data_IF_046057308347
#
_entry.id   IF_046057308347
#
_cell.length_a   1.000
_cell.length_b   1.000
_cell.length_c   1.000
_cell.angle_alpha   90.00
_cell.angle_beta   90.00
_cell.angle_gamma   90.00
#
_symmetry.space_group_name_H-M   'P 1'
#
loop_
_entity.id
_entity.type
_entity.pdbx_description
1 polymer ?
#
# COMPACT_ATOMS: atom_id res chain seq x y z
N UNK A 1 9.77 17.60 47.09
CA UNK A 1 9.21 16.27 46.34
C UNK A 1 9.68 15.29 46.45
N UNK A 2 9.66 14.22 46.59
CA UNK A 2 10.77 12.87 47.17
C UNK A 2 10.79 12.04 45.53
N UNK A 3 10.30 12.40 44.87
CA UNK A 3 10.86 11.24 43.54
C UNK A 3 12.00 12.70 42.71
N UNK A 4 12.22 13.56 42.75
CA UNK A 4 13.25 13.76 41.96
C UNK A 4 14.36 13.71 43.05
N UNK A 5 13.99 13.69 44.78
CA UNK A 5 15.54 13.22 45.45
C UNK A 5 15.75 12.31 45.28
N UNK A 6 14.96 11.32 44.87
CA UNK A 6 14.88 9.80 44.59
C UNK A 6 16.16 9.96 43.09
N UNK A 7 15.52 10.40 42.43
CA UNK A 7 16.60 10.46 41.03
C UNK A 7 18.29 10.84 41.66
N UNK A 8 17.80 11.74 42.50
CA UNK A 8 19.26 13.04 42.82
C UNK A 8 19.74 12.00 43.48
N UNK A 9 19.38 11.20 44.43
CA UNK A 9 20.32 10.45 45.42
C UNK A 9 20.93 8.65 45.10
N UNK A 10 20.51 8.17 43.82
CA UNK A 10 20.49 7.27 43.47
C UNK A 10 21.50 6.95 42.51
N UNK A 11 22.55 5.49 42.98
CA UNK A 11 23.36 5.11 42.62
C UNK A 11 23.37 4.74 41.37
N UNK A 12 24.28 5.37 40.41
CA UNK A 12 24.46 4.85 39.08
C UNK A 12 23.77 3.32 38.55
N UNK A 13 24.25 2.30 39.20
CA UNK A 13 23.87 1.13 38.97
C UNK A 13 22.04 0.80 39.21
N UNK A 14 21.24 1.82 39.78
CA UNK A 14 20.21 1.75 40.23
C UNK A 14 19.09 2.58 39.50
N UNK A 15 20.02 3.43 38.72
CA UNK A 15 19.34 4.93 37.65
C UNK A 15 17.76 3.94 37.35
N UNK A 16 18.51 3.09 36.22
CA UNK A 16 17.55 2.12 35.32
C UNK A 16 16.73 1.74 35.77
N UNK A 17 16.52 0.81 37.07
CA UNK A 17 14.91 0.24 37.77
C UNK A 17 14.53 0.98 38.56
N UNK A 18 15.02 2.62 39.48
CA UNK A 18 14.61 3.55 39.08
C UNK A 18 13.60 4.03 38.06
N UNK A 19 13.95 5.01 36.46
CA UNK A 19 13.43 4.93 36.40
C UNK A 19 12.56 3.96 35.40
N UNK A 20 12.18 3.22 35.59
CA UNK A 20 10.96 1.71 35.21
C UNK A 20 10.38 2.02 36.18
N UNK A 21 10.41 2.05 37.46
CA UNK A 21 9.55 2.12 38.55
C UNK A 21 8.62 3.41 38.58
N UNK A 22 9.28 4.56 38.15
CA UNK A 22 8.79 6.04 37.85
C UNK A 22 7.65 5.90 36.81
N UNK A 23 7.99 5.25 35.39
CA UNK A 23 7.39 4.71 33.78
C UNK A 23 6.33 4.23 35.12
N UNK A 24 6.24 3.00 35.77
CA UNK A 24 5.15 1.99 35.97
C UNK A 24 4.35 2.96 37.00
N UNK A 25 4.70 4.05 37.90
CA UNK A 25 3.73 4.64 38.45
C UNK A 25 3.34 5.70 37.75
N UNK A 26 3.84 6.28 36.71
CA UNK A 26 2.81 7.64 35.72
C UNK A 26 2.23 6.65 34.71
N UNK A 27 2.45 5.33 34.27
CA UNK A 27 1.53 4.35 33.72
C UNK A 27 0.04 4.25 34.76
N UNK A 28 0.20 3.94 35.72
CA UNK A 28 -0.82 3.55 36.83
C UNK A 28 -1.33 4.47 36.90
N UNK A 29 -0.94 6.36 37.12
CA UNK A 29 -1.46 7.39 37.42
C UNK A 29 -2.64 7.60 36.11
N UNK A 30 -2.08 7.57 35.14
CA UNK A 30 -2.69 7.23 33.60
C UNK A 30 -3.87 6.87 33.56
N UNK A 31 -4.01 5.20 33.95
CA UNK A 31 -4.56 4.35 34.00
C UNK A 31 -5.83 4.93 34.56
N UNK A 32 -5.37 5.17 36.05
CA UNK A 32 -6.25 5.66 37.08
C UNK A 32 -7.32 7.05 36.78
N UNK A 33 -6.49 8.11 36.60
CA UNK A 33 -7.32 9.22 35.76
C UNK A 33 -8.50 8.82 34.65
N UNK A 34 -10.07 9.12 35.61
CA UNK A 34 -11.04 8.89 34.71
C UNK A 34 -11.75 10.94 34.42
N UNK A 35 -11.15 10.88 32.94
CA UNK A 35 -11.23 11.97 32.27
C UNK A 35 -10.82 13.40 32.87
N UNK A 36 -10.00 13.72 32.89
CA UNK A 36 -9.22 15.19 33.30
C UNK A 36 -9.84 16.27 32.52
N UNK A 37 -10.94 16.93 32.99
CA UNK A 37 -10.62 18.09 32.69
C UNK A 37 -10.14 19.33 32.98
N UNK A 38 -9.19 19.80 31.97
CA UNK A 38 -8.18 20.39 32.31
C UNK A 38 -9.16 22.19 32.55
N UNK A 39 -8.49 22.81 33.61
CA UNK A 39 -9.04 23.93 33.80
C UNK A 39 -9.36 24.51 32.92
N UNK A 40 -10.89 25.16 32.77
CA UNK A 40 -11.38 26.15 32.14
C UNK A 40 -10.62 27.68 32.26
N UNK A 41 -9.80 27.61 32.87
CA UNK A 41 -9.66 28.91 33.64
C UNK A 41 -7.96 29.55 32.75
N UNK A 42 -7.33 28.33 31.47
CA UNK A 42 -6.59 28.96 31.17
C UNK A 42 -7.58 29.20 29.47
N UNK A 43 -7.58 30.94 29.19
CA UNK A 43 -8.27 31.52 28.26
C UNK A 43 -8.04 30.62 26.80
N UNK A 44 -8.88 30.34 26.47
CA UNK A 44 -9.42 30.02 25.08
C UNK A 44 -8.25 29.78 23.99
N UNK A 45 -7.47 28.53 24.06
CA UNK A 45 -6.10 28.57 23.07
C UNK A 45 -5.10 28.82 23.67
N UNK A 46 -5.18 28.31 24.95
CA UNK A 46 -3.65 28.53 26.04
C UNK A 46 -3.21 27.49 26.64
N UNK A 47 -2.31 26.71 26.69
CA UNK A 47 -1.81 25.32 27.37
C UNK A 47 -1.80 25.74 28.50
N UNK A 48 -2.10 25.15 29.54
CA UNK A 48 -1.70 25.55 31.26
C UNK A 48 0.06 25.21 30.92
N UNK A 49 0.73 26.29 32.12
CA UNK A 49 1.75 26.06 32.21
C UNK A 49 2.57 24.86 33.08
N UNK A 50 1.86 24.24 34.07
CA UNK A 50 2.09 23.14 34.83
C UNK A 50 0.77 21.87 34.90
N UNK A 51 1.20 21.22 35.53
CA UNK A 51 0.57 20.11 35.81
C UNK A 51 -0.41 20.54 37.73
N UNK A 52 -0.40 21.39 37.73
CA UNK A 52 -0.81 22.71 39.08
C UNK A 52 -2.13 21.66 39.56
N UNK A 53 -2.57 21.23 38.62
CA UNK A 53 -4.57 20.78 39.27
C UNK A 53 -4.46 18.63 38.76
N UNK A 54 -3.10 18.26 39.00
CA UNK A 54 -2.54 17.01 39.00
C UNK A 54 -2.61 17.28 41.00
N UNK A 55 -2.69 15.69 42.03
CA UNK A 55 -2.35 15.78 42.97
C UNK A 55 -1.39 15.88 43.29
N UNK A 56 -0.73 16.81 44.16
CA UNK A 56 0.94 16.67 44.74
C UNK A 56 1.69 15.89 44.89
N UNK A 57 1.25 14.45 45.27
CA UNK A 57 1.86 13.25 44.78
C UNK A 57 1.97 12.75 43.57
N UNK A 58 1.21 13.38 42.57
CA UNK A 58 1.65 13.11 40.68
C UNK A 58 3.06 12.40 40.64
N UNK A 59 3.78 11.98 40.09
CA UNK A 59 4.78 11.00 39.51
C UNK A 59 4.77 12.97 38.33
N UNK A 60 4.08 12.70 37.25
CA UNK A 60 4.42 13.12 36.25
C UNK A 60 4.46 14.66 36.40
N UNK A 61 3.43 15.36 37.46
CA UNK A 61 3.86 16.69 37.88
C UNK A 61 5.16 17.03 38.23
N UNK A 62 5.62 16.15 39.41
CA UNK A 62 6.70 16.44 39.82
C UNK A 62 8.24 16.24 38.62
N UNK A 63 8.01 15.41 37.82
CA UNK A 63 9.03 15.33 36.92
C UNK A 63 8.57 16.50 35.54
N UNK A 64 7.48 16.77 35.08
CA UNK A 64 7.48 18.54 34.58
C UNK A 64 7.72 19.63 35.68
N UNK A 65 7.75 19.77 36.45
CA UNK A 65 7.70 20.96 37.40
C UNK A 65 9.61 20.50 37.59
N UNK A 66 10.19 19.85 37.44
CA UNK A 66 11.69 19.83 37.62
C UNK A 66 12.11 20.22 36.39
N UNK A 67 11.55 19.48 35.02
CA UNK A 67 12.15 20.17 33.87
C UNK A 67 11.97 21.38 33.38
N UNK A 68 10.74 22.01 34.05
CA UNK A 68 10.58 23.36 33.81
C UNK A 68 11.44 24.44 34.63
N UNK A 69 11.70 23.89 35.85
CA UNK A 69 12.55 24.82 36.77
C UNK A 69 14.19 24.76 36.19
N UNK A 70 14.83 23.12 35.81
CA UNK A 70 15.96 23.43 35.13
C UNK A 70 15.97 24.19 34.25
N UNK A 71 15.15 24.42 33.11
CA UNK A 71 15.26 25.17 31.65
C UNK A 71 15.39 26.20 32.07
N UNK A 72 14.50 26.74 33.20
CA UNK A 72 14.72 28.50 33.34
C UNK A 72 16.06 28.53 34.19
N UNK A 73 16.78 27.71 34.95
CA UNK A 73 18.06 28.01 35.62
C UNK A 73 18.96 27.85 34.52
N UNK A 74 19.01 27.46 33.22
CA UNK A 74 19.95 27.54 32.17
C UNK A 74 20.17 28.92 31.77
N UNK A 75 18.75 29.36 31.37
CA UNK A 75 18.98 30.80 31.06
C UNK A 75 19.48 32.07 31.69
N UNK A 76 19.38 31.56 33.34
CA UNK A 76 20.38 32.58 33.83
C UNK A 76 21.29 32.19 34.48
N UNK A 77 22.34 31.42 33.93
CA UNK A 77 23.73 31.10 33.95
C UNK A 77 24.68 30.66 34.70
N UNK A 78 23.78 30.42 36.56
CA UNK A 78 24.54 31.25 37.58
C UNK A 78 24.80 30.26 38.52
N UNK A 79 24.39 28.27 37.78
CA UNK A 79 24.72 27.34 38.83
C UNK A 79 26.14 26.80 38.66
N UNK A 80 26.43 26.54 39.89
CA UNK A 80 27.70 25.46 40.15
C UNK A 80 27.41 24.36 39.79
N UNK A 81 26.35 23.74 40.39
CA UNK A 81 25.64 22.49 40.22
C UNK A 81 24.95 21.91 38.82
N UNK A 82 25.16 22.89 37.65
CA UNK A 82 24.46 22.52 36.47
C UNK A 82 24.71 21.09 35.90
N UNK A 83 25.94 20.59 36.14
CA UNK A 83 26.25 19.04 35.45
C UNK A 83 25.46 17.96 36.86
N UNK A 84 24.96 18.02 37.24
CA UNK A 84 24.00 17.54 38.01
C UNK A 84 22.75 17.69 37.71
N UNK A 85 22.39 19.03 37.60
CA UNK A 85 20.94 19.48 37.60
C UNK A 85 20.55 18.38 35.65
N UNK A 86 21.63 19.26 34.75
CA UNK A 86 21.52 17.93 33.35
C UNK A 86 21.03 16.88 33.54
N UNK A 87 21.64 15.69 34.27
CA UNK A 87 21.74 14.52 34.45
C UNK A 87 20.44 13.88 34.79
N UNK A 88 19.67 14.67 35.99
CA UNK A 88 18.90 14.50 36.54
C UNK A 88 17.52 15.23 35.27
N UNK A 89 17.46 15.86 34.86
CA UNK A 89 16.73 16.45 33.51
C UNK A 89 16.93 15.48 32.45
N UNK A 90 17.83 14.56 31.86
CA UNK A 90 18.11 13.98 31.28
C UNK A 90 17.19 12.42 31.43
N UNK A 91 17.24 11.96 32.55
CA UNK A 91 16.66 10.60 33.11
C UNK A 91 14.87 11.59 32.81
N UNK A 92 14.60 12.69 33.67
CA UNK A 92 13.66 12.98 33.65
C UNK A 92 12.45 12.84 31.93
N UNK A 93 13.75 13.41 31.37
CA UNK A 93 13.21 13.54 29.69
C UNK A 93 13.06 12.15 29.84
N UNK A 94 13.68 10.99 29.50
CA UNK A 94 13.75 9.87 29.04
C UNK A 94 12.50 9.30 29.43
N UNK A 95 12.11 9.08 31.33
CA UNK A 95 10.97 8.65 31.40
C UNK A 95 9.75 9.32 30.92
N UNK A 96 9.40 10.26 30.85
CA UNK A 96 8.35 11.48 30.06
C UNK A 96 7.62 10.73 28.57
N UNK A 97 9.47 10.80 28.22
CA UNK A 97 9.64 10.51 26.83
C UNK A 97 9.23 8.95 26.38
N UNK A 98 8.58 8.31 27.39
CA UNK A 98 8.30 6.76 27.19
C UNK A 98 6.89 6.58 27.00
N UNK A 99 6.64 5.07 26.44
CA UNK A 99 5.59 4.41 25.28
C UNK A 99 4.36 4.64 26.95
N UNK A 100 3.13 5.66 26.52
CA UNK A 100 2.10 5.34 27.83
C UNK A 100 0.91 4.65 27.15
N UNK A 101 0.37 4.33 27.98
CA UNK A 101 -1.13 3.82 27.58
C UNK A 101 -2.20 5.19 26.88
N UNK A 102 -1.90 6.04 27.44
CA UNK A 102 -2.77 7.46 26.93
C UNK A 102 -1.40 8.94 27.41
N UNK A 103 -2.22 9.44 25.96
CA UNK A 103 -1.33 10.98 26.20
C UNK A 103 -1.53 11.48 27.39
N UNK A 104 -0.40 12.30 27.63
CA UNK A 104 -1.00 13.43 28.82
C UNK A 104 -1.41 14.24 28.75
N UNK A 105 -2.33 15.03 29.77
CA UNK A 105 -3.21 15.94 29.65
C UNK A 105 -2.08 17.36 29.41
N UNK A 106 -2.44 18.06 28.29
CA UNK A 106 -1.40 18.62 27.75
C UNK A 106 -1.75 20.25 28.66
N UNK A 107 0.11 20.71 28.04
CA UNK A 107 0.41 21.48 29.26
C UNK A 107 1.87 22.21 28.17
N UNK A 108 2.42 23.01 28.37
CA UNK A 108 3.02 24.04 27.85
C UNK A 108 4.26 23.05 28.32
N UNK A 109 5.16 22.85 27.08
CA UNK A 109 6.55 22.07 26.42
C UNK A 109 7.25 23.05 25.80
N UNK A 110 7.11 24.22 25.89
CA UNK A 110 7.80 25.12 25.28
C UNK A 110 9.53 25.23 25.42
N UNK A 111 9.60 24.68 26.89
CA UNK A 111 11.24 24.65 26.83
C UNK A 111 12.06 23.11 26.46
N UNK A 112 11.46 22.34 25.65
CA UNK A 112 11.91 21.49 25.01
C UNK A 112 12.73 21.89 24.18
N UNK A 113 12.91 23.02 23.12
CA UNK A 113 13.93 23.67 22.43
C UNK A 113 15.41 23.77 23.03
N UNK A 114 15.56 24.52 24.40
CA UNK A 114 16.15 24.87 25.30
C UNK A 114 16.88 23.60 25.96
N UNK A 115 16.45 22.22 25.85
CA UNK A 115 17.27 20.74 25.98
C UNK A 115 18.06 20.74 24.77
N UNK A 116 16.83 20.33 23.97
CA UNK A 116 17.66 20.41 22.73
C UNK A 116 18.99 20.70 21.96
N UNK A 117 18.84 22.55 22.51
CA UNK A 117 20.17 23.21 22.03
C UNK A 117 21.18 22.94 23.30
N UNK A 118 21.00 22.32 24.32
CA UNK A 118 22.20 22.38 25.38
C UNK A 118 23.29 20.74 24.27
N UNK A 119 22.69 19.81 23.70
CA UNK A 119 23.63 18.85 23.04
C UNK A 119 22.69 17.80 22.93
N UNK A 120 23.16 17.12 21.48
CA UNK A 120 22.65 16.28 20.62
C UNK A 120 22.04 15.05 21.76
N UNK A 121 22.89 14.28 22.94
CA UNK A 121 22.25 13.73 23.48
C UNK A 121 20.40 13.93 24.43
N UNK A 122 20.36 15.16 24.35
CA UNK A 122 18.76 15.20 25.11
C UNK A 122 18.34 15.36 23.45
N UNK A 123 18.22 15.57 22.23
CA UNK A 123 17.57 16.14 20.83
C UNK A 123 16.48 14.54 21.06
N UNK A 124 16.95 13.14 20.84
CA UNK A 124 16.40 11.94 21.00
C UNK A 124 15.22 12.20 22.02
N UNK A 125 15.29 12.36 23.39
CA UNK A 125 14.66 11.96 24.28
C UNK A 125 13.35 13.12 24.41
N UNK A 126 13.39 14.15 24.00
CA UNK A 126 13.17 15.65 23.68
C UNK A 126 12.19 15.19 22.17
N UNK A 127 12.28 14.87 21.44
CA UNK A 127 11.59 14.39 20.03
C UNK A 127 10.42 13.21 20.05
N UNK A 128 11.05 12.29 21.31
CA UNK A 128 10.20 11.21 21.59
C UNK A 128 8.74 11.69 22.04
N UNK A 129 9.12 12.70 23.34
CA UNK A 129 8.39 13.16 24.40
C UNK A 129 7.47 14.19 23.40
N UNK A 130 8.06 14.70 22.40
CA UNK A 130 6.73 16.33 21.92
C UNK A 130 6.48 15.18 20.78
N UNK A 131 6.75 14.13 20.14
CA UNK A 131 5.85 13.63 18.93
C UNK A 131 5.00 12.76 19.59
N UNK A 132 5.23 11.97 21.27
CA UNK A 132 4.14 11.13 21.84
C UNK A 132 3.07 12.31 22.72
N UNK A 133 3.58 13.51 22.47
CA UNK A 133 2.90 14.66 23.21
C UNK A 133 1.95 15.82 22.68
N UNK A 134 2.39 15.07 20.49
CA UNK A 134 1.51 16.18 19.86
C UNK A 134 0.11 16.95 19.85
N UNK A 135 -0.78 16.43 20.64
CA UNK A 135 -1.89 16.88 21.06
C UNK A 135 -1.53 17.95 21.58
N UNK A 136 -0.16 18.64 22.32
CA UNK A 136 0.21 19.67 22.83
C UNK A 136 0.57 20.86 21.97
N UNK A 137 -0.03 22.15 21.32
CA UNK A 137 0.51 22.91 20.60
C UNK A 137 1.72 22.98 20.45
N UNK A 138 2.66 23.40 21.52
CA UNK A 138 4.09 23.42 21.87
C UNK A 138 4.68 22.14 21.56
N UNK A 139 4.33 20.98 21.70
CA UNK A 139 4.72 19.78 21.06
C UNK A 139 4.76 19.86 19.54
N UNK A 140 3.85 19.91 19.26
CA UNK A 140 3.38 20.00 17.51
C UNK A 140 4.24 20.90 17.14
N UNK A 141 4.63 22.07 17.27
CA UNK A 141 5.28 23.42 16.78
C UNK A 141 6.92 22.79 16.73
N UNK A 142 7.20 22.36 18.28
CA UNK A 142 8.75 21.96 18.47
C UNK A 142 9.02 20.42 17.03
N UNK A 143 7.73 19.78 16.96
CA UNK A 143 8.09 19.09 15.87
C UNK A 143 7.85 19.14 14.80
N UNK A 144 7.15 19.96 14.46
CA UNK A 144 7.28 20.86 12.91
C UNK A 144 8.75 21.15 12.62
N UNK A 145 8.79 22.26 13.67
CA UNK A 145 10.10 22.94 13.29
C UNK A 145 11.71 21.92 13.05
N UNK A 146 11.10 20.93 13.83
CA UNK A 146 12.34 19.62 13.95
C UNK A 146 12.27 18.97 12.70
N UNK A 147 11.18 18.68 12.16
CA UNK A 147 11.21 18.19 10.79
C UNK A 147 11.70 19.08 9.87
N UNK A 148 11.29 20.22 9.81
CA UNK A 148 11.83 21.56 8.92
C UNK A 148 12.57 21.50 8.47
N UNK A 149 13.84 21.31 9.89
CA UNK A 149 15.00 21.25 9.59
C UNK A 149 15.96 20.11 9.09
N UNK A 150 15.71 19.17 8.90
CA UNK A 150 15.95 17.63 8.50
C UNK A 150 16.15 18.16 7.35
N UNK A 151 17.36 17.94 6.63
CA UNK A 151 18.28 17.63 5.32
C UNK A 151 17.67 16.22 5.09
N UNK A 152 16.81 15.56 4.48
CA UNK A 152 17.07 13.90 3.92
C UNK A 152 17.78 13.56 3.76
N UNK A 153 18.89 14.06 2.69
CA UNK A 153 20.34 13.47 2.16
C UNK A 153 21.47 13.47 3.48
N UNK A 154 21.39 14.49 4.16
CA UNK A 154 22.36 14.09 5.10
C UNK A 154 22.54 13.66 6.37
N UNK A 155 20.62 12.87 6.76
CA UNK A 155 20.54 12.15 7.86
C UNK A 155 21.03 11.26 8.10
N UNK A 156 21.52 10.99 9.43
CA UNK A 156 22.97 9.69 9.28
C UNK A 156 21.71 8.57 9.50
N UNK A 157 22.31 6.86 9.51
CA UNK A 157 21.30 6.16 9.34
C UNK A 157 20.39 6.09 10.72
N UNK A 158 21.44 6.08 11.83
CA UNK A 158 20.95 5.52 13.02
C UNK A 158 20.06 6.65 13.56
N UNK A 159 20.14 7.72 13.00
CA UNK A 159 18.71 9.32 12.58
C UNK A 159 17.23 8.51 11.99
N UNK A 160 17.42 8.14 10.94
CA UNK A 160 16.80 7.60 9.99
C UNK A 160 16.01 6.15 10.76
N UNK A 161 16.97 4.97 11.13
CA UNK A 161 16.20 4.06 12.23
C UNK A 161 15.39 4.72 13.71
N UNK A 162 15.85 5.65 14.42
CA UNK A 162 15.18 6.06 15.24
C UNK A 162 13.83 6.60 14.84
N UNK A 163 13.65 7.16 13.41
CA UNK A 163 12.71 8.11 12.79
C UNK A 163 11.75 6.74 12.65
N UNK A 164 11.68 6.01 12.24
CA UNK A 164 11.35 4.53 11.76
C UNK A 164 10.81 4.07 12.95
N UNK A 165 11.23 3.55 14.35
CA UNK A 165 11.04 3.05 15.34
C UNK A 165 9.94 4.01 15.65
N UNK A 166 9.60 5.41 15.80
CA UNK A 166 9.02 5.98 15.95
C UNK A 166 8.04 6.10 14.92
N UNK A 167 7.85 6.02 14.12
CA UNK A 167 6.73 6.22 13.02
C UNK A 167 5.33 5.83 13.06
N UNK A 168 4.88 4.68 13.88
CA UNK A 168 3.90 4.54 14.79
C UNK A 168 2.80 5.77 15.65
N UNK A 169 4.27 6.39 16.63
CA UNK A 169 3.67 7.46 17.09
C UNK A 169 3.50 8.88 16.48
N UNK A 170 4.21 9.04 15.77
CA UNK A 170 4.23 9.83 14.54
C UNK A 170 3.09 9.85 13.74
N UNK A 171 2.63 8.92 13.12
CA UNK A 171 1.26 9.25 12.43
C UNK A 171 -0.12 8.91 13.41
N UNK A 172 0.07 8.84 14.43
CA UNK A 172 -1.09 9.55 15.40
C UNK A 172 -1.18 10.69 15.84
N UNK A 173 0.13 11.34 15.89
CA UNK A 173 -0.02 12.81 16.65
C UNK A 173 0.26 14.02 15.45
N UNK A 174 1.25 13.43 14.77
CA UNK A 174 1.76 14.19 13.63
C UNK A 174 0.75 14.44 12.02
N UNK A 175 0.15 15.80 11.39
CA UNK A 175 -0.04 15.69 10.21
C UNK A 175 0.82 15.30 9.36
N UNK A 176 0.43 14.30 8.04
CA UNK A 176 1.00 13.77 7.39
C UNK A 176 1.96 14.68 6.19
N UNK A 177 1.50 15.77 5.67
CA UNK A 177 2.32 16.98 5.09
C UNK A 177 3.23 17.68 5.94
N UNK A 178 3.98 17.26 7.55
CA UNK A 178 4.64 17.59 8.14
C UNK A 178 6.11 16.43 7.86
N UNK A 179 5.59 15.49 8.49
CA UNK A 179 6.86 14.24 8.78
C UNK A 179 7.10 13.32 7.04
N UNK A 180 5.77 13.47 6.18
CA UNK A 180 6.08 12.35 5.22
C UNK A 180 6.98 12.73 4.28
N UNK A 181 7.19 14.12 4.23
CA UNK A 181 8.48 15.07 3.01
C UNK A 181 10.10 14.24 3.80
N UNK A 182 10.08 14.55 4.77
CA UNK A 182 11.64 13.66 5.54
C UNK A 182 11.97 12.48 5.34
N UNK A 183 10.78 11.71 5.50
CA UNK A 183 10.56 10.12 5.90
C UNK A 183 10.84 9.87 4.21
N UNK A 184 10.26 10.40 3.36
CA UNK A 184 10.24 9.39 1.94
C UNK A 184 11.87 10.13 1.82
N UNK A 185 12.43 11.72 1.70
CA UNK A 185 13.62 11.93 1.36
C UNK A 185 15.00 11.43 2.10
N UNK A 186 14.53 10.83 3.36
CA UNK A 186 15.45 9.66 4.00
C UNK A 186 16.02 8.29 3.25
N UNK A 187 14.18 7.58 2.85
CA UNK A 187 14.48 6.58 2.08
C UNK A 187 14.96 6.39 0.61
N UNK A 188 14.72 7.35 0.20
CA UNK A 188 15.27 8.10 -1.34
C UNK A 188 16.79 7.72 -0.82
N UNK A 189 17.08 8.13 -0.06
CA UNK A 189 18.40 9.22 -0.17
C UNK A 189 19.14 7.52 0.58
N UNK A 190 18.62 6.86 0.82
CA UNK A 190 19.16 5.78 1.73
C UNK A 190 19.06 4.70 0.18
N UNK A 191 18.10 4.47 -0.58
CA UNK A 191 18.10 3.63 -1.73
C UNK A 191 19.13 3.80 -2.93
N UNK A 192 19.58 5.29 -2.71
CA UNK A 192 20.71 5.97 -3.43
C UNK A 192 21.66 5.68 -3.06
N UNK A 193 22.07 5.64 -2.01
CA UNK A 193 23.44 5.35 -1.57
C UNK A 193 23.57 3.52 -1.19
N UNK A 194 22.89 2.78 -1.12
CA UNK A 194 22.77 1.38 -1.67
C UNK A 194 23.17 1.07 -2.78
N UNK A 195 22.49 1.93 -3.82
CA UNK A 195 22.81 1.43 -5.40
C UNK A 195 24.30 1.82 -5.74
N UNK A 196 25.36 2.69 -5.00
CA UNK A 196 26.44 3.23 -5.10
C UNK A 196 27.43 2.33 -4.42
N UNK A 197 27.08 1.20 -3.31
CA UNK A 197 28.45 -0.03 -3.00
C UNK A 197 28.07 -1.28 -2.93
N UNK A 198 28.69 -1.97 -3.33
CA UNK A 198 28.78 -3.21 -3.27
C UNK A 198 28.89 -3.87 -1.70
N UNK A 199 29.44 -2.79 -0.09
CA UNK A 199 29.03 -3.07 0.86
C UNK A 199 27.97 -2.81 1.58
N UNK A 200 26.66 -3.23 1.60
CA UNK A 200 26.24 -2.96 2.75
C UNK A 200 25.89 -4.38 3.52
N UNK A 201 26.35 -4.28 4.77
CA UNK A 201 25.96 -5.45 5.70
C UNK A 201 24.82 -5.82 6.09
N UNK A 202 24.40 -7.48 5.94
CA UNK A 202 23.13 -8.14 6.69
C UNK A 202 22.24 -7.26 6.80
N UNK A 203 22.84 -6.09 8.36
CA UNK A 203 21.82 -5.59 8.86
C UNK A 203 20.25 -4.63 8.11
N UNK A 204 21.14 -4.31 7.12
CA UNK A 204 19.74 -3.16 5.88
C UNK A 204 18.80 -4.24 5.72
N UNK A 205 19.27 -5.37 4.79
CA UNK A 205 17.74 -6.19 4.58
C UNK A 205 16.84 -5.84 6.10
N UNK A 206 16.72 -6.24 7.08
CA UNK A 206 15.74 -6.46 8.11
C UNK A 206 15.06 -5.05 7.96
N UNK A 207 16.46 -3.88 7.96
CA UNK A 207 15.93 -2.49 8.13
C UNK A 207 15.27 -1.95 7.45
N UNK A 208 15.04 -2.43 5.95
CA UNK A 208 14.81 -1.97 4.51
C UNK A 208 13.62 -3.08 4.71
N UNK A 209 13.27 -4.23 4.77
CA UNK A 209 12.05 -4.81 4.88
C UNK A 209 10.54 -4.03 6.28
N UNK A 210 11.30 -3.77 7.75
CA UNK A 210 10.39 -3.37 8.57
C UNK A 210 10.00 -2.06 7.94
N UNK A 211 11.30 -1.16 7.08
CA UNK A 211 10.86 0.15 6.10
C UNK A 211 10.02 0.25 5.62
N UNK A 212 9.98 -0.71 4.68
CA UNK A 212 8.94 -1.08 3.40
C UNK A 212 7.37 -1.48 3.88
N UNK A 213 7.39 -2.06 5.10
CA UNK A 213 6.22 -2.30 6.13
C UNK A 213 5.23 -1.03 6.28
N UNK A 214 6.39 0.08 6.74
CA UNK A 214 6.32 1.55 6.98
C UNK A 214 5.79 2.67 6.00
N UNK A 215 6.32 2.13 4.40
CA UNK A 215 6.12 2.67 3.59
C UNK A 215 4.44 2.29 2.64
N UNK A 216 3.91 1.66 3.56
CA UNK A 216 2.64 1.14 3.16
C UNK A 216 1.64 2.30 3.60
N UNK A 217 2.02 3.57 3.70
CA UNK A 217 1.62 4.87 4.26
C UNK A 217 1.91 5.93 3.11
N UNK A 218 2.83 5.80 2.06
CA UNK A 218 3.59 6.91 1.83
C UNK A 218 3.79 6.87 -0.10
N UNK A 219 3.34 5.55 -0.68
CA UNK A 219 3.30 5.54 -1.72
C UNK A 219 2.82 6.56 -2.80
N UNK A 220 4.00 6.99 -3.32
CA UNK A 220 4.11 8.24 -4.43
C UNK A 220 5.64 7.70 -5.24
N UNK A 221 6.16 6.33 -5.04
CA UNK A 221 7.29 5.79 -6.04
C UNK A 221 6.69 4.95 -7.38
N UNK A 222 6.29 6.06 -8.38
CA UNK A 222 5.59 5.61 -9.21
C UNK A 222 6.66 5.53 -11.02
N UNK A 223 7.65 6.02 -10.25
CA UNK A 223 8.33 6.83 -11.70
C UNK A 223 9.87 5.68 -11.74
N UNK A 224 9.96 4.87 -10.72
CA UNK A 224 11.82 3.99 -10.51
C UNK A 224 11.15 2.71 -10.68
N UNK A 225 11.64 1.89 -11.56
CA UNK A 225 10.98 0.06 -12.05
C UNK A 225 11.58 -0.48 -10.53
N UNK A 226 12.85 -0.31 -10.59
CA UNK A 226 13.46 -1.25 -9.89
C UNK A 226 12.65 -0.98 -8.23
N UNK A 227 12.52 -0.19 -7.82
CA UNK A 227 12.19 0.44 -6.60
C UNK A 227 10.79 -0.73 -5.98
N UNK A 228 9.93 -0.71 -7.37
CA UNK A 228 8.48 -0.87 -7.68
C UNK A 228 8.64 -2.36 -7.65
N UNK A 229 10.10 -3.22 -7.99
CA UNK A 229 10.00 -4.39 -8.18
C UNK A 229 10.08 -4.77 -6.49
N UNK A 230 11.03 -4.34 -5.66
CA UNK A 230 11.67 -4.32 -4.49
C UNK A 230 10.61 -3.76 -3.55
N UNK A 231 9.66 -2.93 -3.83
CA UNK A 231 8.23 -3.10 -3.55
C UNK A 231 7.38 -4.21 -3.36
N UNK A 232 6.83 -4.65 -4.60
CA UNK A 232 6.22 -5.67 -4.86
C UNK A 232 6.37 -7.34 -3.99
N UNK A 233 7.46 -7.28 -4.26
CA UNK A 233 8.31 -8.58 -3.27
C UNK A 233 7.96 -8.49 -1.89
N UNK A 234 8.10 -7.20 -1.37
CA UNK A 234 8.20 -6.99 -0.14
C UNK A 234 6.56 -6.80 0.62
N UNK A 235 5.41 -6.52 -0.14
CA UNK A 235 4.24 -6.61 -0.21
C UNK A 235 3.81 -8.34 -0.63
N UNK A 236 4.67 -9.15 -1.42
CA UNK A 236 4.01 -10.49 -1.02
C UNK A 236 4.41 -11.14 0.12
N UNK A 237 5.11 -10.67 1.39
CA UNK A 237 5.50 -11.09 2.50
C UNK A 237 4.22 -10.73 3.43
N UNK A 238 3.62 -9.56 2.84
CA UNK A 238 2.43 -9.18 4.07
C UNK A 238 1.11 -10.56 4.24
N UNK A 239 0.73 -10.22 5.27
CA UNK A 239 -0.78 -10.94 5.54
C UNK A 239 -1.43 -10.52 4.46
N UNK A 240 -2.19 -11.35 3.92
CA UNK A 240 -3.48 -11.51 2.47
C UNK A 240 -4.63 -10.10 3.45
N UNK A 241 -4.64 -10.01 4.27
CA UNK A 241 -5.40 -8.60 4.89
C UNK A 241 -4.98 -7.51 4.51
N UNK A 242 -3.42 -7.36 4.37
CA UNK A 242 -2.95 -5.89 4.00
C UNK A 242 -3.19 -5.77 2.64
N UNK A 243 -2.95 -6.99 2.12
CA UNK A 243 -3.05 -6.54 0.33
C UNK A 243 -4.00 -6.51 -0.48
N UNK A 244 -5.16 -7.00 0.68
CA UNK A 244 -6.48 -6.91 0.03
C UNK A 244 -7.04 -5.25 0.46
N UNK A 245 -6.38 -5.04 1.87
CA UNK A 245 -6.68 -3.13 1.78
C UNK A 245 -6.00 -2.28 0.71
N UNK A 246 -4.86 -2.45 0.07
CA UNK A 246 -4.14 -1.96 -0.73
C UNK A 246 -4.72 -1.90 -2.28
N UNK A 247 -4.69 -3.48 -2.65
CA UNK A 247 -4.90 -3.98 -4.08
C UNK A 247 -6.18 -4.19 -4.64
N UNK A 248 -7.05 -4.17 -3.33
CA UNK A 248 -9.12 -4.90 -3.94
C UNK A 248 -9.54 -3.60 -3.80
N UNK A 249 -9.97 -3.22 -5.40
CA UNK A 249 -10.97 -2.29 -5.05
C UNK A 249 -12.57 -2.51 -4.40
N UNK A 250 -12.75 -3.86 -4.30
CA UNK A 250 -13.85 -4.35 -3.84
C UNK A 250 -13.76 -3.87 -2.02
N UNK A 251 -12.97 -3.29 -1.67
CA UNK A 251 -12.38 -3.18 -0.03
C UNK A 251 -12.31 -1.20 0.00
N UNK A 252 -12.05 -0.56 -1.18
CA UNK A 252 -11.97 0.81 -1.24
C UNK A 252 -13.20 1.36 -1.08
N UNK A 253 -13.28 2.55 -0.49
CA UNK A 253 -14.28 3.65 0.00
C UNK A 253 -14.37 4.10 -1.54
N UNK A 254 -13.52 4.40 -2.32
CA UNK A 254 -13.85 5.03 -3.74
C UNK A 254 -12.65 4.39 -4.69
N UNK A 255 -13.17 3.67 -6.14
CA UNK A 255 -12.53 3.50 -7.11
C UNK A 255 -11.55 4.50 -7.96
N UNK A 256 -10.62 4.55 -7.72
CA UNK A 256 -9.93 6.14 -8.44
C UNK A 256 -8.83 5.44 -9.73
N UNK A 257 -8.67 5.96 -11.01
CA UNK A 257 -7.55 5.50 -11.82
C UNK A 257 -6.02 5.36 -11.04
N UNK A 258 -5.77 6.35 -10.33
CA UNK A 258 -4.28 5.93 -9.66
C UNK A 258 -4.53 4.59 -8.87
N UNK A 259 -5.75 4.33 -7.82
CA UNK A 259 -5.52 3.63 -6.69
C UNK A 259 -5.34 2.14 -7.95
N UNK A 260 -6.90 2.41 -8.96
CA UNK A 260 -6.77 1.12 -9.73
C UNK A 260 -5.63 0.53 -10.48
N UNK A 261 -4.71 1.30 -11.18
CA UNK A 261 -3.20 1.27 -11.71
C UNK A 261 -2.50 0.40 -10.66
N UNK A 262 -2.10 1.40 -8.97
CA UNK A 262 -1.08 0.55 -8.18
C UNK A 262 -1.71 -0.77 -7.92
N UNK A 263 -3.29 -1.26 -7.47
CA UNK A 263 -4.02 -2.56 -7.34
C UNK A 263 -3.45 -3.21 -8.48
N UNK A 264 -3.74 -2.97 -9.81
CA UNK A 264 -3.31 -4.06 -10.80
C UNK A 264 -1.76 -4.62 -11.41
N UNK A 265 -0.49 -3.24 -10.85
CA UNK A 265 0.37 -3.84 -11.02
C UNK A 265 1.17 -4.53 -9.92
N UNK A 266 0.28 -4.20 -8.36
CA UNK A 266 0.66 -5.53 -7.01
C UNK A 266 -0.25 -6.61 -7.69
N UNK A 267 -1.21 -6.83 -7.98
CA UNK A 267 -2.21 -8.07 -8.20
C UNK A 267 -1.52 -8.94 -9.49
N UNK A 268 -0.89 -7.99 -10.61
CA UNK A 268 -0.06 -8.71 -11.64
C UNK A 268 0.92 -9.61 -11.36
N UNK A 269 1.78 -8.98 -10.00
CA UNK A 269 3.23 -9.43 -9.56
C UNK A 269 2.53 -10.57 -8.98
N UNK A 270 1.72 -10.83 -8.09
CA UNK A 270 1.40 -11.69 -6.92
C UNK A 270 0.91 -12.58 -7.48
N UNK A 271 0.52 -12.28 -9.14
CA UNK A 271 0.00 -13.74 -9.22
C UNK A 271 0.97 -14.11 -10.60
N UNK A 272 1.76 -13.24 -10.40
CA UNK A 272 3.21 -13.53 -11.94
C UNK A 272 3.91 -14.76 -10.52
N UNK A 273 4.25 -14.90 -9.16
CA UNK A 273 4.88 -15.90 -8.62
C UNK A 273 4.89 -17.14 -8.39
N UNK A 274 5.72 -17.84 -8.00
CA UNK A 274 5.68 -19.69 -8.67
C UNK A 274 4.77 -20.53 -7.62
N UNK A 275 4.34 -19.66 -6.43
CA UNK A 275 4.14 -20.08 -5.46
C UNK A 275 2.07 -20.25 -5.15
N UNK A 276 1.80 -19.36 -6.09
CA UNK A 276 0.34 -19.06 -6.60
C UNK A 276 -0.74 -20.41 -6.86
N UNK A 277 -1.35 -21.23 -6.20
CA UNK A 277 -1.89 -21.90 -6.65
C UNK A 277 -3.48 -21.60 -7.93
N UNK A 278 -3.94 -20.37 -7.43
CA UNK A 278 -4.94 -19.96 -8.33
C UNK A 278 -4.41 -18.26 -8.78
N UNK A 279 -3.16 -17.98 -9.89
CA UNK A 279 -2.44 -16.90 -10.08
C UNK A 279 -3.75 -16.03 -10.95
N UNK A 280 -4.81 -15.91 -11.52
CA UNK A 280 -5.41 -15.23 -12.26
C UNK A 280 -6.53 -14.82 -11.36
N UNK A 281 -7.22 -15.65 -10.25
CA UNK A 281 -8.06 -14.98 -9.06
C UNK A 281 -7.57 -13.32 -8.82
N UNK A 282 -6.11 -13.61 -8.81
CA UNK A 282 -5.95 -11.81 -8.07
C UNK A 282 -6.69 -11.06 -9.51
N UNK A 283 -6.68 -11.28 -10.73
CA UNK A 283 -7.26 -10.22 -11.42
C UNK A 283 -8.81 -10.15 -11.47
N UNK A 284 -9.43 -10.81 -10.37
CA UNK A 284 -10.68 -10.95 -11.37
C UNK A 284 -11.19 -9.11 -10.42
N UNK A 285 -11.01 -8.69 -9.83
CA UNK A 285 -11.43 -7.58 -8.98
C UNK A 285 -10.69 -6.24 -10.33
N UNK A 286 -9.90 -6.22 -10.91
CA UNK A 286 -9.28 -5.47 -11.32
C UNK A 286 -9.49 -5.21 -12.96
N UNK A 287 -10.13 -6.13 -13.34
CA UNK A 287 -10.76 -6.63 -14.62
C UNK A 287 -12.19 -6.20 -14.24
N UNK A 288 -12.92 -6.72 -13.65
CA UNK A 288 -14.02 -6.18 -12.82
C UNK A 288 -14.45 -4.42 -12.38
N UNK A 289 -13.25 -3.74 -11.77
CA UNK A 289 -13.19 -2.36 -11.51
C UNK A 289 -13.04 -1.53 -12.68
N UNK A 290 -11.94 -2.17 -13.46
CA UNK A 290 -11.71 -1.81 -14.80
C UNK A 290 -13.06 -1.75 -15.75
N UNK A 291 -13.97 -2.65 -15.64
CA UNK A 291 -14.73 -2.22 -16.65
C UNK A 291 -15.59 -1.64 -16.51
N UNK A 292 -15.79 -1.06 -15.54
CA UNK A 292 -16.54 0.72 -15.25
C UNK A 292 -15.97 1.92 -15.71
N UNK A 293 -14.43 1.67 -16.15
CA UNK A 293 -13.67 2.72 -16.26
C UNK A 293 -12.67 2.76 -17.42
N UNK A 294 -13.68 3.16 -18.90
CA UNK A 294 -13.25 3.05 -20.14
C UNK A 294 -11.97 3.64 -20.18
N UNK A 295 -11.61 4.58 -19.95
CA UNK A 295 -10.38 5.41 -19.75
C UNK A 295 -8.93 4.56 -19.13
N UNK A 296 -9.14 3.38 -18.25
CA UNK A 296 -8.40 2.41 -17.92
C UNK A 296 -8.02 1.19 -18.76
N UNK A 297 -9.18 0.85 -19.57
CA UNK A 297 -8.80 -0.63 -20.64
C UNK A 297 -7.47 -0.52 -20.95
N UNK A 298 -6.60 0.55 -21.52
CA UNK A 298 -5.50 0.04 -22.29
C UNK A 298 -4.54 0.04 -21.38
N UNK A 299 -4.48 0.50 -20.21
CA UNK A 299 -3.57 0.27 -18.78
C UNK A 299 -3.62 -0.99 -18.19
N UNK A 300 -4.79 -1.06 -18.42
CA UNK A 300 -4.98 -2.55 -17.70
C UNK A 300 -4.82 -3.78 -18.61
N UNK A 301 -4.89 -3.57 -20.05
CA UNK A 301 -4.81 -4.66 -20.62
C UNK A 301 -2.98 -4.93 -21.05
N UNK A 302 -1.93 -3.73 -20.94
CA UNK A 302 -1.23 -3.45 -20.91
C UNK A 302 -0.20 -4.62 -19.61
N UNK A 303 -0.82 -3.80 -18.21
CA UNK A 303 -0.78 -4.64 -17.14
C UNK A 303 -0.45 -5.57 -16.95
N UNK A 304 -1.84 -6.36 -17.20
CA UNK A 304 -1.84 -7.87 -17.13
C UNK A 304 -1.56 -8.72 -18.53
N UNK A 305 -1.21 -8.42 -19.47
CA UNK A 305 -0.16 -9.06 -20.85
C UNK A 305 1.05 -9.65 -19.95
N UNK A 306 1.43 -9.36 -19.35
CA UNK A 306 2.98 -9.89 -19.16
C UNK A 306 2.59 -10.56 -17.86
N UNK A 307 1.79 -10.60 -17.40
CA UNK A 307 1.13 -12.09 -15.58
C UNK A 307 0.74 -13.02 -16.76
N UNK A 308 -0.17 -12.97 -18.02
CA UNK A 308 -0.83 -14.05 -18.88
C UNK A 308 -0.05 -14.87 -19.08
N UNK A 309 0.77 -14.25 -19.81
CA UNK A 309 2.15 -14.77 -20.53
C UNK A 309 2.87 -15.42 -19.82
N UNK A 310 3.03 -15.08 -18.59
CA UNK A 310 3.74 -15.88 -16.79
C UNK A 310 3.39 -17.10 -16.31
N UNK A 311 1.96 -16.84 -17.10
CA UNK A 311 0.83 -17.96 -16.14
C UNK A 311 0.16 -19.02 -16.99
N UNK A 312 0.93 -19.11 -18.19
CA UNK A 312 0.44 -19.96 -19.42
C UNK A 312 0.31 -21.16 -19.27
N UNK A 313 1.17 -21.52 -18.14
CA UNK A 313 1.77 -23.48 -18.44
C UNK A 313 0.78 -23.75 -17.06
N UNK A 314 0.01 -23.10 -16.26
CA UNK A 314 -1.07 -23.62 -15.42
C UNK A 314 -2.15 -24.27 -15.68
N UNK A 315 -3.11 -25.35 -16.07
CA UNK A 315 -3.89 -25.89 -16.10
C UNK A 315 -5.14 -25.73 -15.31
N UNK A 316 -5.21 -24.96 -14.41
CA UNK A 316 -6.03 -24.32 -13.47
C UNK A 316 -6.97 -23.17 -14.37
N UNK A 317 -6.23 -22.16 -15.11
CA UNK A 317 -6.41 -21.03 -16.10
C UNK A 317 -7.47 -21.35 -16.92
N UNK A 318 -7.88 -22.70 -17.55
CA UNK A 318 -9.03 -22.77 -18.24
C UNK A 318 -10.40 -22.97 -17.49
N UNK A 319 -10.52 -23.41 -16.27
CA UNK A 319 -11.35 -23.17 -15.52
C UNK A 319 -11.97 -21.69 -15.30
N UNK A 320 -10.35 -21.02 -14.87
CA UNK A 320 -10.83 -19.51 -14.80
C UNK A 320 -11.65 -18.70 -16.36
N UNK A 321 -10.79 -19.50 -17.51
CA UNK A 321 -11.58 -18.49 -18.71
C UNK A 321 -13.14 -19.03 -18.71
N UNK A 322 -13.32 -20.12 -18.39
CA UNK A 322 -15.03 -20.65 -18.25
C UNK A 322 -15.71 -19.39 -17.33
N UNK A 323 -15.05 -18.73 -15.97
CA UNK A 323 -15.63 -17.98 -15.53
C UNK A 323 -15.42 -16.48 -16.11
N UNK A 324 -14.83 -16.24 -16.75
CA UNK A 324 -14.39 -14.99 -17.87
C UNK A 324 -15.92 -15.33 -18.43
N UNK A 325 -16.06 -16.29 -19.09
CA UNK A 325 -17.01 -16.39 -20.22
C UNK A 325 -18.46 -16.21 -19.47
N UNK A 326 -18.85 -16.83 -18.72
CA UNK A 326 -19.89 -16.95 -17.94
C UNK A 326 -20.40 -15.04 -17.32
N UNK A 327 -19.23 -14.63 -17.13
CA UNK A 327 -19.16 -13.14 -16.37
C UNK A 327 -19.99 -11.93 -17.80
N UNK A 328 -19.07 -12.31 -18.75
CA UNK A 328 -19.18 -12.22 -20.26
C UNK A 328 -21.15 -12.41 -20.88
N UNK A 329 -21.03 -13.52 -20.44
CA UNK A 329 -22.91 -14.00 -20.95
C UNK A 329 -24.23 -13.35 -19.85
N UNK A 330 -22.92 -12.83 -18.44
CA UNK A 330 -24.12 -12.14 -17.68
C UNK A 330 -24.23 -10.68 -18.08
N UNK A 331 -23.30 -10.23 -18.37
CA UNK A 331 -23.14 -8.65 -18.65
C UNK A 331 -24.24 -8.34 -20.03
N UNK A 332 -23.89 -9.54 -21.23
CA UNK A 332 -24.73 -9.43 -22.45
C UNK A 332 -26.30 -9.87 -22.34
N UNK A 333 -26.83 -10.57 -20.93
CA UNK A 333 -28.11 -10.82 -20.88
C UNK A 333 -28.83 -9.72 -20.11
N UNK A 334 -27.55 -9.29 -19.02
CA UNK A 334 -28.29 -7.68 -18.16
C UNK A 334 -28.65 -6.22 -19.54
N UNK A 335 -27.75 -6.20 -20.04
CA UNK A 335 -27.42 -5.01 -20.78
C UNK A 335 -28.65 -5.12 -21.92
N UNK A 336 -29.76 -5.06 -21.96
CA UNK A 336 -31.16 -4.66 -22.96
C UNK A 336 -30.87 -3.62 -23.32
N UNK A 337 -29.63 -2.48 -23.04
CA UNK A 337 -30.19 -0.91 -23.50
C UNK A 337 -28.81 -0.89 -24.56
N UNK A 338 -28.90 -0.05 -25.44
CA UNK A 338 -27.95 0.02 -26.51
C UNK A 338 -26.28 0.98 -25.98
N UNK A 339 -26.67 1.52 -24.57
CA UNK A 339 -26.09 2.75 -23.84
C UNK A 339 -24.97 2.20 -23.18
N UNK A 340 -24.81 0.95 -23.03
CA UNK A 340 -23.96 0.27 -22.15
C UNK A 340 -23.28 -1.32 -22.96
N UNK A 341 -22.56 -1.38 -23.80
CA UNK A 341 -21.52 -1.61 -24.85
C UNK A 341 -20.58 -2.08 -24.85
N UNK A 342 -19.77 -1.11 -23.76
CA UNK A 342 -18.22 -0.67 -23.42
C UNK A 342 -17.99 -2.50 -22.35
N UNK A 343 -18.91 -2.28 -21.51
CA UNK A 343 -17.89 -3.75 -20.63
C UNK A 343 -18.42 -4.88 -20.90
N UNK A 344 -19.13 -5.33 -22.01
CA UNK A 344 -18.60 -6.92 -22.13
C UNK A 344 -18.07 -6.39 -23.54
N UNK A 345 -17.47 -5.57 -23.92
CA UNK A 345 -16.55 -5.66 -25.14
C UNK A 345 -14.95 -5.70 -24.75
N UNK A 346 -15.08 -4.75 -23.60
CA UNK A 346 -13.56 -4.58 -22.92
C UNK A 346 -13.30 -6.08 -22.11
N UNK A 347 -14.59 -6.95 -21.76
CA UNK A 347 -14.12 -8.25 -21.08
C UNK A 347 -13.60 -9.27 -22.01
N UNK A 348 -14.29 -9.56 -23.33
CA UNK A 348 -14.04 -9.83 -24.56
C UNK A 348 -12.81 -9.84 -25.07
N UNK A 349 -12.31 -8.63 -25.18
CA UNK A 349 -10.65 -8.21 -25.52
C UNK A 349 -10.22 -8.76 -24.27
N UNK A 350 -10.08 -8.86 -22.84
CA UNK A 350 -9.50 -9.51 -22.44
C UNK A 350 -9.73 -11.05 -22.36
N UNK A 351 -10.46 -11.38 -22.83
CA UNK A 351 -10.36 -13.01 -22.96
C UNK A 351 -10.08 -13.62 -24.22
N UNK A 352 -9.68 -12.65 -25.56
CA UNK A 352 -8.91 -12.69 -26.48
C UNK A 352 -7.75 -12.28 -26.44
N UNK A 353 -7.03 -11.92 -25.38
CA UNK A 353 -5.48 -11.25 -24.73
C UNK A 353 -5.44 -12.96 -24.12
N UNK A 354 -6.42 -13.05 -23.47
CA UNK A 354 -5.92 -14.41 -22.64
C UNK A 354 -5.39 -15.77 -23.42
N UNK A 355 -6.55 -15.74 -24.47
CA UNK A 355 -6.28 -17.12 -25.33
C UNK A 355 -4.92 -16.51 -26.55
N UNK A 356 -4.76 -15.67 -27.08
CA UNK A 356 -2.91 -15.18 -26.91
C UNK A 356 -1.59 -15.61 -26.44
N UNK A 357 -2.14 -15.16 -25.12
CA UNK A 357 -1.07 -15.67 -24.57
C UNK A 357 -1.02 -16.70 -23.79
N UNK A 358 -2.07 -17.54 -23.45
CA UNK A 358 -1.69 -18.65 -22.86
C UNK A 358 -1.56 -20.28 -24.06
N UNK A 359 -1.92 -19.36 -25.56
CA UNK A 359 -1.53 -20.32 -26.58
C UNK A 359 -0.09 -19.69 -27.05
N UNK A 360 0.37 -19.74 -26.42
CA UNK A 360 2.06 -18.86 -26.75
C UNK A 360 2.43 -18.03 -28.51
N UNK A 361 0.91 -17.57 -28.57
CA UNK A 361 1.37 -17.22 -30.18
C UNK A 361 1.77 -15.32 -29.86
N UNK A 362 2.00 -15.13 -28.63
CA UNK A 362 2.67 -14.23 -28.15
C UNK A 362 3.84 -14.03 -28.72
N UNK A 363 4.46 -14.50 -28.87
CA UNK A 363 6.01 -14.71 -29.51
C UNK A 363 5.91 -14.47 -30.77
N UNK A 364 4.67 -14.49 -31.69
CA UNK A 364 4.87 -14.05 -32.84
C UNK A 364 5.05 -12.15 -33.11
N UNK A 365 4.86 -11.91 -31.83
CA UNK A 365 5.22 -10.53 -31.90
C UNK A 365 6.46 -10.04 -31.05
N UNK A 366 7.18 -8.89 -31.39
CA UNK A 366 8.75 -8.72 -31.15
C UNK A 366 8.33 -7.84 -29.80
N UNK A 367 7.17 -7.18 -29.30
CA UNK A 367 6.94 -6.72 -27.84
C UNK A 367 5.72 -7.10 -27.94
N UNK A 368 5.38 -8.08 -26.76
CA UNK A 368 3.87 -8.35 -26.05
C UNK A 368 3.18 -7.06 -25.57
N UNK A 369 3.55 -6.38 -25.12
CA UNK A 369 2.87 -4.80 -24.77
C UNK A 369 2.00 -4.32 -26.27
N UNK A 370 2.74 -4.28 -27.37
CA UNK A 370 1.73 -3.93 -28.62
C UNK A 370 0.99 -5.09 -28.92
N UNK A 371 0.42 -6.32 -28.25
CA UNK A 371 -0.61 -7.19 -28.48
C UNK A 371 -1.98 -6.27 -27.44
N UNK A 372 -1.30 -5.91 -26.21
CA UNK A 372 -2.56 -5.28 -25.46
C UNK A 372 -3.14 -3.59 -26.45
N UNK A 373 -2.28 -2.95 -26.90
CA UNK A 373 -2.38 -1.75 -27.15
C UNK A 373 -2.91 -1.76 -28.94
N UNK A 374 -2.98 -2.68 -29.47
CA UNK A 374 -3.16 -3.01 -31.07
C UNK A 374 -4.50 -3.95 -30.29
N UNK A 375 -5.59 -3.38 -31.32
CA UNK A 375 -6.60 -3.94 -31.29
C UNK A 375 -6.09 -4.62 -32.82
N UNK A 376 -5.76 -4.43 -33.79
CA UNK A 376 -5.38 -5.01 -34.78
C UNK A 376 -4.53 -6.05 -34.81
N UNK A 377 -3.72 -6.38 -34.21
CA UNK A 377 -2.58 -7.35 -33.69
C UNK A 377 -3.13 -8.51 -32.93
N UNK A 378 -4.50 -8.21 -31.96
CA UNK A 378 -5.18 -8.93 -30.97
C UNK A 378 -6.67 -9.88 -32.38
N UNK A 379 -6.69 -8.96 -33.50
CA UNK A 379 -7.54 -9.56 -34.08
C UNK A 379 -6.98 -10.26 -35.30
N UNK A 380 -5.51 -10.02 -35.56
CA UNK A 380 -4.77 -11.30 -36.40
C UNK A 380 -4.30 -12.37 -35.48
N UNK A 381 -3.83 -12.17 -34.59
CA UNK A 381 -3.31 -13.45 -33.72
C UNK A 381 -4.23 -14.28 -33.39
N UNK A 382 -5.78 -13.84 -33.15
CA UNK A 382 -6.80 -14.26 -32.42
C UNK A 382 -6.56 -16.19 -32.89
N UNK A 383 -6.99 -15.93 -34.63
CA UNK A 383 -7.96 -17.52 -34.88
C UNK A 383 -6.21 -18.54 -34.47
N UNK A 384 -5.15 -18.17 -34.58
CA UNK A 384 -4.33 -19.27 -34.81
C UNK A 384 -4.20 -19.63 -32.86
N UNK A 385 -4.30 -18.24 -32.28
CA UNK A 385 -3.58 -18.64 -31.15
C UNK A 385 -5.09 -19.93 -30.30
N UNK A 386 -6.42 -19.50 -31.04
CA UNK A 386 -7.57 -20.21 -30.72
C UNK A 386 -7.45 -21.75 -30.95
N UNK A 387 -6.78 -22.15 -32.56
CA UNK A 387 -6.37 -23.32 -33.04
C UNK A 387 -5.27 -23.75 -32.49
N UNK A 388 -4.31 -23.41 -31.90
CA UNK A 388 -3.04 -23.90 -31.40
C UNK A 388 -3.72 -24.00 -29.46
N UNK A 389 -4.91 -23.49 -29.14
CA UNK A 389 -4.62 -23.41 -27.47
C UNK A 389 -5.60 -25.12 -27.25
N UNK A 390 -6.49 -25.05 -28.31
CA UNK A 390 -7.92 -26.43 -28.25
C UNK A 390 -6.91 -27.55 -28.43
N UNK A 391 -6.09 -27.45 -29.28
CA UNK A 391 -5.22 -28.92 -28.99
C UNK A 391 -4.15 -29.26 -28.16
N UNK A 392 -3.97 -28.40 -27.04
CA UNK A 392 -3.67 -28.35 -25.74
C UNK A 392 -4.14 -29.88 -24.65
N UNK A 393 -3.76 -30.80 -24.24
CA UNK A 393 -4.66 -31.64 -23.57
C UNK A 393 -6.10 -31.29 -22.88
N UNK A 394 -5.97 -30.55 -21.55
CA UNK A 394 -5.86 -29.81 -20.64
C UNK A 394 -7.39 -28.54 -20.97
N UNK A 395 -7.25 -28.17 -22.20
CA UNK A 395 -8.11 -27.11 -23.28
C UNK A 395 -9.50 -28.76 -23.93
N UNK A 396 -8.56 -29.44 -24.45
CA UNK A 396 -9.53 -30.42 -25.26
C UNK A 396 -10.65 -30.80 -24.74
N UNK A 397 -10.86 -30.59 -23.30
CA UNK A 397 -12.06 -30.86 -22.46
C UNK A 397 -13.30 -29.57 -22.27
N UNK A 398 -12.59 -28.44 -22.24
CA UNK A 398 -13.39 -27.79 -22.28
C UNK A 398 -13.89 -26.92 -23.70
N UNK A 399 -13.39 -27.21 -24.53
CA UNK A 399 -13.00 -26.86 -26.36
C UNK A 399 -15.16 -26.87 -27.15
N UNK A 400 -15.87 -27.84 -26.55
CA UNK A 400 -17.06 -27.51 -26.54
C UNK A 400 -17.78 -26.50 -26.19
N UNK A 401 -17.27 -25.96 -24.63
CA UNK A 401 -18.10 -24.89 -24.50
C UNK A 401 -17.62 -23.49 -25.05
N UNK A 402 -16.19 -23.60 -25.21
CA UNK A 402 -15.19 -22.37 -26.24
C UNK A 402 -16.24 -21.84 -27.29
N UNK A 403 -16.49 -23.10 -28.20
CA UNK A 403 -16.80 -23.10 -29.14
C UNK A 403 -18.24 -22.52 -29.36
N UNK A 404 -19.01 -23.14 -28.73
CA UNK A 404 -20.87 -22.36 -28.16
C UNK A 404 -20.53 -21.27 -28.03
N UNK A 405 -19.78 -20.89 -26.83
CA UNK A 405 -19.82 -19.26 -26.69
C UNK A 405 -19.78 -18.57 -27.37
N UNK A 406 -18.65 -18.87 -27.76
CA UNK A 406 -17.85 -18.02 -29.38
C UNK A 406 -18.94 -17.97 -30.27
N UNK A 407 -19.43 -18.44 -30.75
CA UNK A 407 -20.85 -18.52 -32.07
C UNK A 407 -22.10 -17.74 -30.88
N UNK A 408 -22.72 -17.78 -29.32
CA UNK A 408 -23.27 -17.26 -28.69
C UNK A 408 -23.21 -16.09 -29.26
N UNK A 409 -22.13 -15.41 -28.59
CA UNK A 409 -21.68 -14.02 -28.59
C UNK A 409 -21.19 -13.41 -30.02
N UNK A 410 -20.54 -14.32 -31.28
CA UNK A 410 -20.89 -13.72 -32.04
C UNK A 410 -22.04 -13.02 -32.98
N UNK A 411 -22.91 -13.62 -32.33
CA UNK A 411 -24.53 -13.10 -33.05
C UNK A 411 -25.08 -12.71 -32.08
N UNK A 412 -24.80 -11.93 -31.05
CA UNK A 412 -25.65 -11.07 -30.34
C UNK A 412 -25.25 -9.86 -30.46
N UNK A 413 -26.51 -9.40 -30.72
CA UNK A 413 -26.79 -8.06 -31.27
C UNK A 413 -25.92 -6.78 -30.61
N UNK A 414 -25.66 -7.25 -29.24
CA UNK A 414 -25.24 -6.13 -28.11
C UNK A 414 -23.33 -6.22 -28.50
N UNK A 415 -22.97 -6.79 -29.20
CA UNK A 415 -21.61 -6.95 -29.33
C UNK A 415 -20.93 -5.92 -30.51
N UNK A 416 -19.88 -5.66 -30.47
CA UNK A 416 -19.20 -4.94 -31.67
C UNK A 416 -19.10 -5.75 -32.72
N UNK A 417 -19.40 -5.22 -34.18
CA UNK A 417 -19.13 -6.14 -35.44
C UNK A 417 -17.49 -6.46 -35.24
N UNK A 418 -16.84 -5.66 -35.23
CA UNK A 418 -15.18 -6.07 -35.76
C UNK A 418 -15.15 -7.14 -34.47
N UNK A 419 -15.53 -7.22 -33.09
CA UNK A 419 -15.55 -8.57 -32.18
C UNK A 419 -16.17 -9.95 -32.55
N UNK A 420 -17.89 -9.68 -33.15
CA UNK A 420 -18.30 -10.57 -33.95
C UNK A 420 -17.56 -11.03 -34.93
N UNK A 421 -16.97 -10.27 -35.84
CA UNK A 421 -16.07 -11.09 -36.97
C UNK A 421 -14.75 -11.64 -35.82
N UNK A 422 -14.29 -11.48 -35.38
CA UNK A 422 -13.08 -11.82 -34.60
C UNK A 422 -13.13 -13.41 -34.35
N UNK A 423 -14.13 -13.27 -33.59
CA UNK A 423 -15.25 -14.46 -32.48
C UNK A 423 -15.42 -15.41 -33.69
N UNK A 424 -15.94 -15.13 -34.99
CA UNK A 424 -16.21 -15.38 -36.06
C UNK A 424 -14.96 -16.34 -36.66
N UNK A 425 -13.85 -15.53 -36.88
CA UNK A 425 -12.53 -15.75 -37.56
C UNK A 425 -11.80 -17.00 -36.89
N UNK A 426 -12.03 -17.30 -35.62
CA UNK A 426 -11.23 -17.89 -34.58
C UNK A 426 -12.46 -19.21 -35.05
N UNK A 427 -13.73 -19.29 -34.91
CA UNK A 427 -14.19 -20.57 -35.19
C UNK A 427 -13.88 -21.64 -36.51
N UNK A 428 -13.93 -20.38 -37.39
CA UNK A 428 -13.24 -20.98 -38.66
C UNK A 428 -12.16 -21.49 -38.90
N UNK A 429 -11.21 -20.94 -38.16
CA UNK A 429 -9.45 -21.24 -37.88
C UNK A 429 -9.23 -23.22 -37.01
N UNK A 430 -10.75 -23.16 -36.33
CA UNK A 430 -10.86 -24.58 -35.93
C UNK A 430 -11.91 -25.77 -36.55
N UNK A 431 -11.61 -25.34 -37.63
CA UNK A 431 -13.02 -26.13 -38.61
C UNK A 431 -12.71 -27.75 -38.21
N UNK A 432 -11.77 -28.22 -38.13
CA UNK A 432 -10.72 -29.46 -38.15
C UNK A 432 -10.83 -30.05 -36.55
N UNK A 433 -11.17 -29.43 -35.40
CA UNK A 433 -11.91 -29.75 -34.21
C UNK A 433 -12.67 -31.09 -33.84
N UNK A 434 -12.53 -32.28 -33.36
CA UNK A 434 -13.19 -33.13 -33.13
C UNK A 434 -14.74 -33.08 -32.65
N UNK A 435 -14.80 -31.75 -32.10
CA UNK A 435 -16.24 -31.39 -32.00
C UNK A 435 -16.74 -31.10 -32.91
N UNK A 436 -16.36 -30.15 -33.85
CA UNK A 436 -17.17 -29.77 -35.02
C UNK A 436 -17.56 -30.72 -36.19
N UNK A 437 -16.56 -31.67 -35.84
CA UNK A 437 -16.72 -32.95 -37.14
C UNK A 437 -18.17 -33.93 -36.56
N UNK A 438 -18.77 -33.79 -35.08
CA UNK A 438 -19.65 -34.44 -34.89
C UNK A 438 -20.78 -33.92 -35.70
N UNK A 439 -21.77 -35.04 -36.36
CA UNK A 439 -22.57 -35.07 -37.27
C UNK A 439 -23.49 -33.46 -36.77
N UNK A 440 -23.53 -32.74 -37.92
CA UNK A 440 -24.03 -31.00 -38.16
C UNK A 440 -23.60 -29.95 -37.40
N UNK A 441 -22.93 -30.10 -36.41
CA UNK A 441 -22.21 -29.02 -35.77
C UNK A 441 -22.07 -28.10 -36.76
N UNK A 442 -20.77 -28.59 -37.65
CA UNK A 442 -20.20 -27.38 -38.79
C UNK A 442 -21.22 -26.31 -39.21
N UNK A 443 -22.53 -27.38 -39.68
CA UNK A 443 -23.41 -26.54 -40.38
C UNK A 443 -23.88 -25.45 -40.01
N UNK A 444 -24.28 -25.89 -38.28
CA UNK A 444 -25.45 -24.81 -37.51
C UNK A 444 -24.12 -23.35 -37.08
N UNK A 445 -22.89 -23.78 -37.73
CA UNK A 445 -21.61 -22.84 -37.07
C UNK A 445 -21.87 -21.73 -38.46
N UNK A 446 -21.69 -22.56 -39.80
CA UNK A 446 -21.92 -21.75 -41.10
C UNK A 446 -23.59 -21.16 -41.38
N UNK A 447 -24.55 -21.94 -40.98
CA UNK A 447 -25.69 -21.33 -41.40
C UNK A 447 -26.04 -20.09 -40.95
N UNK A 448 -26.25 -19.83 -39.34
CA UNK A 448 -25.84 -18.87 -38.56
C UNK A 448 -25.23 -17.34 -38.83
N UNK A 449 -24.40 -17.51 -39.76
CA UNK A 449 -23.66 -15.98 -40.62
C UNK A 449 -24.54 -15.56 -41.57
N UNK A 450 -25.50 -16.81 -42.23
CA UNK A 450 -26.27 -16.12 -43.31
C UNK A 450 -27.22 -15.59 -42.67
N UNK A 451 -28.10 -15.76 -41.65
CA UNK A 451 -28.87 -15.02 -40.90
C UNK A 451 -28.39 -13.69 -40.30
N UNK A 452 -27.34 -13.54 -39.47
CA UNK A 452 -27.37 -12.15 -38.93
C UNK A 452 -26.59 -11.13 -40.09
N UNK A 453 -26.15 -11.69 -41.31
CA UNK A 453 -25.54 -10.73 -42.50
C UNK A 453 -27.06 -10.38 -43.23
N UNK A 454 -27.96 -11.32 -42.86
CA UNK A 454 -29.76 -10.83 -43.48
C UNK A 454 -30.32 -10.08 -42.34
N UNK A 455 -30.05 -9.76 -41.58
CA UNK A 455 -30.75 -9.14 -40.00
C UNK A 455 -30.10 -7.60 -40.47
N UNK A 456 -29.01 -7.38 -40.91
CA UNK A 456 -28.15 -5.71 -40.82
C UNK A 456 -28.33 -5.18 -42.56
N UNK A 457 -28.88 -5.97 -43.17
CA UNK A 457 -29.61 -5.45 -44.73
C UNK A 457 -30.91 -5.13 -44.57
N UNK A 458 -31.82 -5.48 -43.76
CA UNK A 458 -33.46 -5.36 -43.90
C UNK A 458 -33.81 -3.93 -42.69
#
# INVERSE_FOLDING_TARGET
MCWIQLIQKVEPEIVDAVEKLLETLIKRELLAQRGLRVPTNVGVGREPESYIYLPEHSVLRALHDCLRKTSSTFLDGTDANLKNLLSIAFSCLKIVGQSYPKSFPPVDWSFLNIYSDVGPEYQNPCLCLAIRQASSLSCKKYVEFKFSSVTPAECPKDQVQFLYELLGDICKGVPPNVWRPVIEGCLVSLIQKSKKKEELEDDLDAFIIKLFSLVKTALLIEEIPDVFAAFVECVGELPTKYIERMSSPSVWWEVTSDKLRKGARIRCELASRSDSDNPLVWLNEIIEAASSLPGEYTFILKTITPTLAKCKDQSINCQWILQLMGQVMKLINENNSEKELQPPAFLIDVWILCIICMSGCDCLTPDIKKIAVSRDQRIQLFPQALSTILQISEWQSVSPQILEWQLHTSTSPCIPDYLCTVLYRGILSVHQNSHLLKKNAWMRYISSQLRSKRACVA
#
